data_IF_726331680743
#
_entry.id   IF_726331680743
#
_cell.length_a   1.000
_cell.length_b   1.000
_cell.length_c   1.000
_cell.angle_alpha   90.00
_cell.angle_beta   90.00
_cell.angle_gamma   90.00
#
_symmetry.space_group_name_H-M   'P 1'
#
loop_
_entity.id
_entity.type
_entity.pdbx_description
1 polymer ?
#
# COMPACT_ATOMS: atom_id res chain seq x y z
N UNK A 1 15.93 8.02 0.27
CA UNK A 1 15.63 7.39 1.03
C UNK A 1 14.41 7.73 2.32
N UNK A 2 13.21 7.42 2.49
CA UNK A 2 12.09 7.75 2.95
C UNK A 2 12.30 6.96 4.36
N UNK A 3 12.07 7.57 5.51
CA UNK A 3 12.73 7.25 6.73
C UNK A 3 11.32 6.73 7.37
N UNK A 4 11.29 5.49 7.73
CA UNK A 4 10.46 4.60 8.73
C UNK A 4 10.50 5.11 9.60
N UNK A 5 10.70 6.47 10.28
CA UNK A 5 10.87 7.03 11.82
C UNK A 5 9.94 6.59 12.89
N UNK A 6 8.60 6.20 12.65
CA UNK A 6 7.40 6.02 13.76
C UNK A 6 7.86 4.38 14.18
N UNK A 7 7.68 3.54 13.44
CA UNK A 7 7.98 2.26 13.16
C UNK A 7 9.60 2.20 13.59
N UNK A 8 10.76 2.38 13.83
CA UNK A 8 11.49 2.71 14.33
C UNK A 8 11.44 3.19 15.56
N UNK A 9 10.65 3.90 16.07
CA UNK A 9 11.00 4.60 16.96
C UNK A 9 9.86 3.28 18.13
N UNK A 10 8.84 2.58 17.55
CA UNK A 10 8.15 1.37 18.23
C UNK A 10 8.88 0.41 18.16
N UNK A 11 9.74 0.01 17.73
CA UNK A 11 10.98 -1.04 17.78
C UNK A 11 11.84 -0.54 19.01
N UNK A 12 12.44 0.67 19.33
CA UNK A 12 13.28 1.14 20.03
C UNK A 12 12.69 1.01 21.09
N UNK A 13 11.42 1.48 21.62
CA UNK A 13 10.63 1.19 22.69
C UNK A 13 10.28 0.12 23.26
N UNK A 14 9.67 -1.15 22.81
CA UNK A 14 10.03 -2.43 22.76
C UNK A 14 11.49 -2.45 23.10
N UNK A 15 12.69 -2.50 22.55
CA UNK A 15 13.95 -3.11 22.78
C UNK A 15 14.32 -2.41 23.98
N UNK A 16 13.76 -1.35 24.74
CA UNK A 16 14.29 -0.31 26.09
C UNK A 16 13.15 -1.04 26.98
N UNK A 17 12.56 -1.97 27.02
CA UNK A 17 11.43 -2.83 28.08
C UNK A 17 12.18 -3.78 28.35
N UNK A 18 12.21 -4.13 29.84
CA UNK A 18 13.10 -5.26 30.66
C UNK A 18 12.52 -6.56 30.07
N UNK A 19 11.62 -6.81 29.32
CA UNK A 19 10.90 -8.18 28.51
C UNK A 19 11.65 -8.73 27.56
N UNK A 20 11.64 -9.80 27.49
CA UNK A 20 11.98 -10.68 26.22
C UNK A 20 10.72 -10.71 24.87
N UNK A 21 11.07 -10.29 23.98
CA UNK A 21 9.44 -9.82 23.39
C UNK A 21 10.07 -10.39 22.16
N UNK A 22 8.78 -10.99 21.27
CA UNK A 22 8.91 -11.42 19.98
C UNK A 22 8.05 -10.27 19.20
N UNK A 23 8.31 -9.64 17.95
CA UNK A 23 8.00 -9.01 17.08
C UNK A 23 7.52 -9.58 15.74
N UNK A 24 6.41 -9.28 15.28
CA UNK A 24 6.16 -9.77 13.82
C UNK A 24 6.64 -8.28 13.34
N UNK A 25 7.49 -8.12 12.29
CA UNK A 25 7.42 -7.12 11.55
C UNK A 25 7.22 -7.49 9.49
N UNK A 26 6.19 -7.31 8.96
CA UNK A 26 6.06 -7.54 7.61
C UNK A 26 5.83 -6.14 6.83
N UNK A 27 5.49 -6.53 5.61
CA UNK A 27 5.10 -5.41 4.36
C UNK A 27 5.39 -6.02 2.97
N UNK A 28 5.10 -5.87 1.99
CA UNK A 28 5.41 -6.28 0.91
C UNK A 28 6.85 -6.15 0.21
N UNK A 29 7.39 -6.67 -0.89
CA UNK A 29 8.83 -6.52 -0.81
C UNK A 29 8.75 -4.84 -1.40
N UNK A 30 10.06 -4.59 -1.47
CA UNK A 30 10.34 -3.18 -1.30
C UNK A 30 9.73 -1.57 -0.56
N UNK A 31 9.20 -2.09 0.49
CA UNK A 31 8.53 -1.73 2.08
C UNK A 31 9.61 -1.12 2.72
N UNK A 32 11.06 -1.30 2.38
CA UNK A 32 12.38 -0.74 3.41
C UNK A 32 12.09 -1.50 4.58
N UNK A 33 12.19 -3.16 4.99
CA UNK A 33 12.18 -3.80 6.02
C UNK A 33 14.03 -3.47 6.16
N UNK A 34 14.39 -4.00 5.11
CA UNK A 34 15.79 -4.51 5.73
C UNK A 34 16.27 -2.99 5.81
N UNK A 35 16.10 -1.53 5.16
CA UNK A 35 16.56 -0.44 5.66
C UNK A 35 15.76 -0.25 7.48
N UNK A 36 15.35 -0.29 7.52
CA UNK A 36 14.55 -0.32 9.13
C UNK A 36 15.69 -1.51 10.01
N UNK A 37 15.55 -2.42 9.54
CA UNK A 37 16.56 -3.13 10.20
C UNK A 37 17.87 -3.26 10.65
N UNK A 38 18.57 -2.46 9.66
CA UNK A 38 19.77 -1.99 9.62
C UNK A 38 19.63 -0.84 10.25
N UNK A 39 18.58 0.33 10.30
CA UNK A 39 18.96 1.27 10.65
C UNK A 39 18.67 1.13 12.68
N UNK A 40 17.72 -0.06 12.90
CA UNK A 40 17.03 -0.05 14.00
C UNK A 40 18.74 -0.89 15.02
N UNK A 41 18.99 -2.11 14.14
CA UNK A 41 20.40 -2.68 14.82
C UNK A 41 21.78 -1.78 15.29
N UNK A 42 21.56 -1.20 14.39
CA UNK A 42 22.89 0.50 14.39
C UNK A 42 22.91 0.48 15.96
N UNK A 43 24.64 0.06 16.57
CA UNK A 43 24.82 -0.18 18.01
C UNK A 43 24.48 -1.12 19.03
N UNK A 44 23.81 -1.91 18.02
CA UNK A 44 22.83 -3.41 19.03
C UNK A 44 23.52 -4.57 18.70
N UNK A 45 23.71 -5.34 19.76
CA UNK A 45 24.16 -6.87 19.59
C UNK A 45 23.04 -7.27 18.67
N UNK A 46 23.07 -7.86 17.64
CA UNK A 46 22.01 -8.79 16.87
C UNK A 46 22.50 -9.92 16.18
N UNK A 47 21.71 -11.04 16.47
CA UNK A 47 21.86 -11.92 15.39
C UNK A 47 20.78 -11.86 13.97
N UNK A 48 21.42 -12.06 12.58
CA UNK A 48 20.59 -12.04 11.88
C UNK A 48 20.88 -13.30 11.17
N UNK A 49 19.41 -13.56 10.49
CA UNK A 49 19.13 -15.07 9.65
C UNK A 49 18.19 -15.06 8.46
N UNK A 50 18.53 -14.71 7.34
CA UNK A 50 18.03 -14.65 6.27
C UNK A 50 17.54 -16.33 5.56
N UNK A 51 15.64 -16.34 5.44
CA UNK A 51 15.15 -18.13 5.61
C UNK A 51 15.09 -17.90 4.23
N UNK A 52 15.25 -19.56 3.56
CA UNK A 52 15.18 -19.32 2.32
C UNK A 52 14.15 -20.47 2.01
N UNK A 53 13.51 -20.48 0.65
CA UNK A 53 12.53 -21.72 -0.23
C UNK A 53 13.57 -22.67 -0.31
N UNK A 54 13.42 -23.72 1.58
CA UNK A 54 13.77 -24.71 1.24
C UNK A 54 12.96 -25.75 2.22
N UNK A 55 13.91 -27.28 2.54
CA UNK A 55 12.98 -27.97 3.72
C UNK A 55 13.73 -27.32 4.48
N UNK A 56 12.98 -28.03 5.99
CA UNK A 56 12.96 -27.94 7.59
C UNK A 56 14.93 -28.32 7.82
N UNK A 57 15.01 -29.43 7.20
CA UNK A 57 16.23 -29.97 7.41
C UNK A 57 17.26 -29.27 6.39
N UNK A 58 17.19 -28.24 5.33
CA UNK A 58 17.98 -27.36 5.32
C UNK A 58 18.40 -26.37 5.42
N UNK A 59 17.17 -25.66 6.26
CA UNK A 59 16.68 -24.81 6.70
C UNK A 59 17.86 -24.59 8.10
N UNK A 60 17.76 -25.61 8.47
CA UNK A 60 18.67 -25.93 10.01
C UNK A 60 20.08 -25.78 9.28
N UNK A 61 20.28 -26.81 8.36
CA UNK A 61 21.71 -27.08 8.23
C UNK A 61 22.27 -25.40 7.88
N UNK A 62 21.59 -24.00 7.41
CA UNK A 62 21.98 -22.89 7.14
C UNK A 62 22.49 -21.79 8.48
N UNK A 63 21.35 -22.42 9.29
CA UNK A 63 21.16 -21.62 10.86
C UNK A 63 22.18 -22.21 11.47
N UNK A 64 22.57 -23.29 11.49
CA UNK A 64 23.47 -24.06 12.22
C UNK A 64 24.80 -23.21 11.17
N UNK A 65 25.12 -23.12 10.35
CA UNK A 65 26.11 -22.28 10.05
C UNK A 65 26.25 -21.24 9.80
N UNK A 66 25.52 -20.36 9.92
CA UNK A 66 25.24 -19.00 10.24
C UNK A 66 25.40 -18.63 11.92
N UNK A 67 25.16 -19.63 12.74
CA UNK A 67 25.32 -19.43 14.31
C UNK A 67 26.63 -19.98 13.98
N UNK A 68 27.53 -21.24 13.69
CA UNK A 68 28.79 -21.06 13.32
C UNK A 68 29.47 -20.16 13.55
N UNK A 69 29.40 -19.41 12.28
CA UNK A 69 30.40 -18.21 12.17
C UNK A 69 29.99 -17.12 12.74
N UNK A 70 28.87 -16.77 13.45
CA UNK A 70 28.62 -15.34 13.90
C UNK A 70 29.34 -15.83 15.50
N UNK A 71 29.35 -16.97 16.21
CA UNK A 71 29.49 -17.13 17.58
C UNK A 71 31.39 -17.86 17.46
N UNK A 72 31.83 -18.07 16.44
CA UNK A 72 32.73 -19.49 16.15
C UNK A 72 32.68 -20.67 17.55
N UNK A 73 31.56 -21.59 16.84
CA UNK A 73 31.27 -23.20 17.58
C UNK A 73 31.83 -24.04 16.62
N UNK A 74 31.47 -24.75 16.78
CA UNK A 74 31.84 -26.51 16.19
C UNK A 74 30.70 -26.45 14.59
N UNK A 75 29.71 -25.81 15.19
CA UNK A 75 28.27 -25.56 13.70
C UNK A 75 27.33 -26.73 13.15
N UNK A 76 27.44 -28.02 14.23
CA UNK A 76 27.25 -29.09 13.63
C UNK A 76 25.58 -28.89 14.98
N UNK A 77 24.56 -28.19 14.91
CA UNK A 77 23.35 -29.07 15.57
C UNK A 77 22.18 -29.68 15.23
N UNK A 78 21.94 -30.36 16.43
CA UNK A 78 20.69 -31.48 15.98
C UNK A 78 19.13 -30.75 15.34
N UNK A 79 19.09 -29.70 16.06
CA UNK A 79 18.22 -28.85 16.12
C UNK A 79 17.99 -27.52 16.28
N UNK A 80 17.05 -26.78 16.05
CA UNK A 80 17.35 -25.23 16.51
C UNK A 80 17.23 -24.67 17.50
N UNK A 81 16.73 -25.50 18.22
CA UNK A 81 16.86 -24.79 19.96
C UNK A 81 18.48 -25.25 20.45
N UNK A 82 19.31 -26.74 19.46
CA UNK A 82 20.48 -26.64 20.06
C UNK A 82 21.33 -25.57 19.06
N UNK A 83 20.93 -24.75 18.36
CA UNK A 83 22.09 -23.57 17.78
C UNK A 83 21.81 -22.21 18.56
N UNK A 84 20.65 -22.77 18.82
CA UNK A 84 20.10 -20.93 19.85
C UNK A 84 20.28 -21.10 21.40
N UNK A 85 20.96 -22.44 21.94
CA UNK A 85 21.68 -22.17 23.36
C UNK A 85 23.28 -21.32 22.77
N UNK A 86 23.87 -21.65 21.90
CA UNK A 86 24.90 -20.38 21.66
C UNK A 86 24.90 -19.37 21.36
N UNK A 87 23.76 -18.68 21.38
CA UNK A 87 23.33 -17.33 21.03
C UNK A 87 23.84 -16.05 22.31
N UNK A 88 24.47 -15.49 22.06
CA UNK A 88 24.55 -14.60 23.10
C UNK A 88 25.45 -12.95 22.25
N UNK A 89 25.17 -12.04 23.67
CA UNK A 89 25.42 -10.48 23.12
C UNK A 89 26.70 -10.83 23.64
N UNK A 90 27.39 -9.83 22.92
CA UNK A 90 29.23 -9.62 23.00
C UNK A 90 29.33 -8.96 24.55
N UNK A 91 28.41 -8.01 24.97
CA UNK A 91 28.72 -6.76 26.08
C UNK A 91 27.51 -7.26 27.08
N UNK A 92 26.90 -7.90 26.89
CA UNK A 92 25.89 -8.11 28.42
C UNK A 92 24.66 -7.62 27.74
N UNK A 93 24.52 -6.62 26.93
CA UNK A 93 23.04 -6.27 26.27
C UNK A 93 22.15 -7.27 26.18
N UNK A 94 20.55 -6.40 25.55
CA UNK A 94 19.98 -7.51 25.23
C UNK A 94 20.11 -7.44 23.72
N UNK A 95 19.79 -9.12 23.24
CA UNK A 95 20.31 -9.74 21.77
C UNK A 95 19.30 -9.04 20.86
N UNK A 96 19.51 -9.02 20.00
CA UNK A 96 18.26 -8.97 19.17
C UNK A 96 18.39 -9.81 17.86
N UNK A 97 17.37 -10.65 17.91
CA UNK A 97 17.04 -12.04 16.67
C UNK A 97 16.37 -11.81 15.73
N UNK A 98 16.94 -11.82 14.48
CA UNK A 98 16.03 -11.48 13.21
C UNK A 98 16.29 -12.68 12.44
N UNK A 99 14.58 -12.81 12.00
CA UNK A 99 14.47 -14.31 11.37
C UNK A 99 13.91 -13.34 10.16
N UNK A 100 14.69 -13.29 8.93
CA UNK A 100 13.96 -13.08 7.94
C UNK A 100 13.65 -13.36 6.88
N UNK A 101 12.47 -13.25 6.09
CA UNK A 101 11.85 -14.10 4.87
C UNK A 101 11.11 -15.35 6.09
N UNK A 102 10.81 -14.90 6.92
CA UNK A 102 10.30 -16.13 8.16
C UNK A 102 9.16 -16.96 8.02
N UNK A 103 8.03 -16.64 6.33
CA UNK A 103 7.29 -17.63 5.43
C UNK A 103 7.62 -18.27 5.24
N UNK A 104 8.88 -18.78 4.61
CA UNK A 104 9.94 -19.54 4.07
C UNK A 104 9.98 -21.14 5.31
N UNK A 105 10.62 -20.37 6.07
CA UNK A 105 10.91 -21.17 7.38
C UNK A 105 9.60 -21.93 8.23
N UNK A 106 8.39 -20.69 8.83
CA UNK A 106 7.45 -20.48 10.10
C UNK A 106 6.51 -21.52 9.40
N UNK A 107 5.89 -22.87 9.08
CA UNK A 107 5.54 -23.60 8.55
C UNK A 107 4.48 -24.11 9.80
N UNK A 108 2.94 -24.45 9.39
CA UNK A 108 2.12 -25.19 10.79
C UNK A 108 3.11 -25.98 11.58
N UNK A 109 3.65 -26.99 11.54
CA UNK A 109 4.42 -27.53 12.73
C UNK A 109 6.11 -27.52 12.59
N UNK A 110 6.47 -26.26 12.58
CA UNK A 110 7.61 -25.76 12.40
C UNK A 110 8.69 -25.94 13.82
N UNK A 111 9.73 -26.51 13.88
CA UNK A 111 10.41 -27.12 15.28
C UNK A 111 11.23 -25.60 15.45
N UNK A 112 11.56 -24.31 14.45
CA UNK A 112 12.22 -23.30 14.16
C UNK A 112 11.12 -22.39 15.09
N UNK A 113 9.65 -21.85 14.77
CA UNK A 113 9.36 -21.14 15.76
C UNK A 113 9.03 -21.78 17.29
N UNK A 114 9.14 -22.89 17.66
CA UNK A 114 8.84 -23.44 18.67
C UNK A 114 10.17 -22.42 19.46
N UNK A 115 11.05 -23.29 18.72
CA UNK A 115 12.93 -22.62 19.74
C UNK A 115 13.12 -21.33 20.02
N UNK A 116 12.02 -20.63 18.67
CA UNK A 116 11.85 -18.83 19.18
C UNK A 116 10.93 -18.55 20.23
N UNK A 117 9.85 -19.32 20.65
CA UNK A 117 9.40 -19.24 21.73
C UNK A 117 10.11 -19.67 23.17
N UNK A 118 10.83 -20.26 22.56
CA UNK A 118 11.66 -21.43 23.70
C UNK A 118 12.67 -19.99 24.54
N UNK A 119 13.30 -19.07 23.18
CA UNK A 119 14.42 -18.39 23.57
C UNK A 119 13.46 -16.95 24.35
N UNK A 120 12.37 -16.73 24.14
CA UNK A 120 11.50 -15.42 24.36
C UNK A 120 11.02 -16.39 25.85
N UNK A 121 11.22 -17.39 25.93
CA UNK A 121 10.42 -17.68 27.41
C UNK A 121 11.87 -18.16 28.37
N UNK A 122 12.98 -17.65 28.30
CA UNK A 122 14.31 -18.08 28.56
C UNK A 122 14.53 -19.49 29.13
N UNK A 123 14.37 -20.15 28.43
CA UNK A 123 14.58 -21.61 28.27
C UNK A 123 15.36 -22.14 27.52
N UNK A 124 16.35 -20.98 26.71
CA UNK A 124 17.76 -21.24 26.08
C UNK A 124 19.16 -20.69 26.45
N UNK A 125 18.80 -19.20 26.92
CA UNK A 125 19.93 -18.58 27.52
C UNK A 125 19.26 -17.54 28.23
N UNK A 126 19.90 -17.33 29.13
CA UNK A 126 20.22 -16.62 30.55
C UNK A 126 19.84 -15.02 30.20
N UNK A 127 20.41 -14.34 29.16
CA UNK A 127 20.35 -13.38 28.42
C UNK A 127 19.17 -12.58 27.90
N UNK A 128 18.39 -11.23 28.15
CA UNK A 128 17.42 -10.78 27.61
C UNK A 128 17.39 -10.60 25.84
N UNK A 129 16.27 -11.09 25.28
CA UNK A 129 16.32 -11.31 23.97
C UNK A 129 15.39 -9.97 23.12
N UNK A 130 15.53 -9.46 22.06
CA UNK A 130 14.18 -9.25 21.38
C UNK A 130 14.37 -10.01 19.46
N UNK A 131 12.95 -11.22 19.61
CA UNK A 131 13.18 -11.60 18.67
C UNK A 131 12.07 -10.70 17.00
N UNK A 132 12.68 -10.70 16.14
CA UNK A 132 12.02 -9.76 15.28
C UNK A 132 11.53 -10.99 13.99
N UNK A 133 10.26 -11.31 13.99
CA UNK A 133 10.25 -12.18 12.96
C UNK A 133 9.66 -11.41 11.73
N UNK A 134 10.41 -11.35 10.42
CA UNK A 134 10.17 -10.49 8.85
C UNK A 134 9.69 -11.27 7.79
N UNK A 135 8.88 -10.55 7.48
CA UNK A 135 7.97 -11.41 5.90
C UNK A 135 7.76 -10.05 5.40
N UNK A 136 7.88 -10.50 3.90
CA UNK A 136 7.35 -9.81 2.49
C UNK A 136 6.14 -10.47 2.27
N UNK A 137 5.78 -11.25 2.76
CA UNK A 137 4.51 -11.53 2.46
C UNK A 137 3.28 -11.18 3.10
N UNK A 138 2.45 -10.28 2.57
CA UNK A 138 1.10 -9.76 3.85
C UNK A 138 0.42 -10.87 3.67
N UNK A 139 -0.21 -11.96 3.02
CA UNK A 139 -1.15 -12.74 3.08
C UNK A 139 -0.53 -13.91 4.06
N UNK A 140 0.91 -14.01 4.19
CA UNK A 140 1.42 -15.12 5.07
C UNK A 140 1.39 -14.29 6.53
N UNK A 141 1.47 -13.18 6.26
CA UNK A 141 1.67 -12.13 7.94
C UNK A 141 0.16 -12.06 8.53
N UNK A 142 -0.90 -11.86 7.67
CA UNK A 142 -1.98 -11.39 8.19
C UNK A 142 -2.80 -12.65 8.32
N UNK A 143 -2.47 -13.40 7.63
CA UNK A 143 -3.83 -14.87 7.68
C UNK A 143 -2.36 -15.61 8.18
N UNK A 144 -2.00 -16.57 7.54
CA UNK A 144 -0.83 -18.06 7.79
C UNK A 144 -0.34 -17.87 9.06
N UNK A 145 0.48 -16.95 9.97
CA UNK A 145 1.40 -16.73 10.58
C UNK A 145 0.32 -17.03 12.16
N UNK A 146 -0.41 -16.44 12.14
CA UNK A 146 -1.73 -16.75 13.39
C UNK A 146 -2.12 -17.91 13.39
N UNK A 147 -2.72 -18.38 12.52
CA UNK A 147 -2.70 -20.13 12.20
C UNK A 147 -2.05 -21.00 12.49
N UNK A 148 -0.74 -20.30 12.36
CA UNK A 148 0.48 -21.43 13.11
C UNK A 148 0.57 -20.99 14.35
N UNK A 149 0.62 -20.09 14.65
CA UNK A 149 0.64 -19.43 16.06
C UNK A 149 -0.03 -20.33 17.45
N UNK A 150 -1.79 -20.07 16.59
CA UNK A 150 -2.72 -20.65 16.96
C UNK A 150 -3.20 -20.54 18.60
N UNK A 151 -3.43 -21.10 19.40
CA UNK A 151 -3.94 -20.52 20.61
C UNK A 151 -2.89 -19.36 21.38
N UNK A 152 -1.45 -20.07 21.02
CA UNK A 152 -0.40 -18.96 21.46
C UNK A 152 -0.04 -17.68 21.28
N UNK A 153 -1.42 -17.11 20.91
CA UNK A 153 -1.10 -15.56 19.93
C UNK A 153 -0.58 -14.75 20.94
N UNK A 154 -0.77 -14.88 22.42
CA UNK A 154 -0.44 -13.94 23.21
C UNK A 154 1.35 -14.07 23.37
N UNK A 155 2.07 -15.18 22.49
CA UNK A 155 3.68 -15.48 22.48
C UNK A 155 4.03 -13.90 21.28
N UNK A 156 3.44 -13.44 20.77
CA UNK A 156 3.63 -12.21 19.47
C UNK A 156 2.95 -10.74 20.30
N UNK A 157 4.13 -9.81 21.02
CA UNK A 157 3.94 -9.04 22.03
C UNK A 157 3.36 -7.87 20.87
N UNK A 158 3.54 -7.80 19.29
CA UNK A 158 3.99 -6.54 18.71
C UNK A 158 3.81 -6.96 17.43
N UNK A 159 2.68 -5.96 17.27
CA UNK A 159 2.95 -6.67 15.15
C UNK A 159 3.38 -5.47 14.65
N UNK A 160 3.87 -5.39 13.35
CA UNK A 160 3.93 -3.73 12.73
C UNK A 160 4.41 -4.16 11.45
N UNK A 161 2.87 -3.49 10.55
CA UNK A 161 2.98 -3.83 9.14
C UNK A 161 3.62 -2.48 8.69
N UNK A 162 4.77 -2.78 7.53
CA UNK A 162 5.11 -1.62 6.80
C UNK A 162 4.02 -1.18 5.93
N UNK A 163 3.15 -0.03 5.99
CA UNK A 163 2.70 0.50 4.48
C UNK A 163 3.03 0.51 3.78
N UNK A 164 2.51 0.89 2.61
CA UNK A 164 2.82 1.90 2.28
C UNK A 164 2.89 3.33 2.17
N UNK A 165 4.09 4.29 1.64
CA UNK A 165 3.70 5.76 2.11
C UNK A 165 2.74 6.55 1.76
N UNK A 166 2.22 7.16 2.57
CA UNK A 166 0.75 8.06 2.14
C UNK A 166 1.17 9.23 0.87
N UNK A 167 0.14 9.78 0.27
CA UNK A 167 0.95 10.79 -0.39
C UNK A 167 1.49 11.91 0.09
N UNK A 168 0.95 11.99 1.34
CA UNK A 168 1.96 13.23 2.13
C UNK A 168 3.34 12.67 1.93
N UNK A 169 3.81 11.59 2.17
CA UNK A 169 4.95 11.15 2.18
C UNK A 169 5.87 11.31 1.18
N UNK A 170 5.03 11.07 -0.02
CA UNK A 170 5.39 11.40 -1.56
C UNK A 170 5.85 12.77 -1.95
N UNK A 171 5.28 13.75 -1.33
CA UNK A 171 5.71 14.94 -1.13
C UNK A 171 6.53 15.87 -0.50
N UNK A 172 6.65 14.73 0.72
CA UNK A 172 8.33 14.97 1.64
C UNK A 172 9.07 14.53 0.64
N UNK A 173 9.36 13.37 0.26
CA UNK A 173 9.98 12.52 -0.39
C UNK A 173 10.61 13.60 -2.01
N UNK A 174 10.06 14.43 -2.33
CA UNK A 174 9.84 15.18 -3.13
C UNK A 174 9.53 16.50 -3.15
N UNK A 175 10.54 17.35 -2.43
CA UNK A 175 10.03 18.86 -2.09
C UNK A 175 10.24 19.92 -3.33
N UNK A 176 10.75 19.36 -4.69
CA UNK A 176 11.20 20.09 -5.67
C UNK A 176 10.20 19.93 -6.65
N UNK A 177 9.01 19.16 -6.01
CA UNK A 177 7.36 18.63 -7.23
C UNK A 177 6.45 19.69 -7.22
N UNK A 178 5.79 20.14 -8.28
CA UNK A 178 4.42 20.63 -7.94
C UNK A 178 3.65 19.72 -7.58
N UNK A 179 2.69 20.11 -6.46
CA UNK A 179 1.64 19.04 -6.36
C UNK A 179 1.05 18.20 -7.32
N UNK A 180 0.60 18.55 -8.42
CA UNK A 180 0.31 18.05 -9.65
C UNK A 180 1.47 16.99 -10.05
N UNK A 181 2.77 17.12 -10.23
CA UNK A 181 3.93 16.27 -10.49
C UNK A 181 3.77 14.96 -8.94
N UNK A 182 3.66 15.41 -7.61
CA UNK A 182 3.57 14.23 -6.63
C UNK A 182 1.94 13.55 -7.20
N UNK A 183 0.91 14.03 -7.42
CA UNK A 183 -0.31 13.31 -7.89
C UNK A 183 0.62 12.30 -9.02
N UNK A 184 0.73 12.98 -9.84
CA UNK A 184 1.02 12.17 -10.63
C UNK A 184 2.06 10.80 -10.54
N UNK A 185 3.30 10.80 -10.02
CA UNK A 185 3.92 10.18 -9.34
C UNK A 185 2.86 9.01 -8.04
N UNK A 186 2.80 9.47 -7.62
CA UNK A 186 1.74 8.62 -6.62
C UNK A 186 0.50 7.74 -7.08
N UNK A 187 -0.07 8.16 -8.35
CA UNK A 187 -0.85 7.49 -9.39
C UNK A 187 -0.05 6.68 -10.55
N UNK A 188 0.88 6.89 -10.42
CA UNK A 188 1.72 5.73 -11.50
C UNK A 188 2.07 4.87 -10.70
N UNK A 189 3.15 5.24 -9.87
CA UNK A 189 3.69 3.81 -8.54
C UNK A 189 3.68 3.89 -7.14
N UNK A 190 2.55 4.50 -6.84
CA UNK A 190 2.23 4.39 -5.22
C UNK A 190 2.92 4.88 -4.47
N UNK A 191 2.77 4.35 -3.10
CA UNK A 191 3.54 4.70 -1.79
C UNK A 191 4.58 3.89 -1.70
N UNK A 192 5.04 2.70 -2.93
CA UNK A 192 6.35 1.67 -2.67
C UNK A 192 7.54 2.48 -2.44
N UNK A 193 7.88 1.90 -0.54
CA UNK A 193 9.16 2.94 -0.53
C UNK A 193 10.46 2.38 -1.66
N UNK A 194 10.94 1.51 -2.37
CA UNK A 194 11.84 1.44 -2.90
C UNK A 194 11.53 1.89 -4.57
N UNK A 195 10.01 2.41 -5.00
CA UNK A 195 9.85 2.52 -5.97
C UNK A 195 10.18 4.34 -6.04
N UNK A 196 9.49 5.03 -4.60
CA UNK A 196 10.13 6.05 -4.92
C UNK A 196 11.98 6.69 -4.37
N UNK A 197 12.32 5.72 -4.07
CA UNK A 197 13.86 5.58 -3.71
C UNK A 197 14.74 5.87 -5.34
N UNK A 198 13.49 4.75 -6.35
CA UNK A 198 14.56 5.24 -7.61
C UNK A 198 13.93 5.97 -8.52
N UNK A 199 13.21 6.61 -8.19
CA UNK A 199 12.34 8.20 -9.36
C UNK A 199 13.18 9.21 -8.61
N UNK A 200 13.53 9.58 -10.27
CA UNK A 200 14.44 11.20 -10.06
C UNK A 200 13.45 12.24 -10.03
N UNK A 201 13.48 13.05 -8.80
CA UNK A 201 12.71 14.05 -9.41
C UNK A 201 13.32 15.15 -10.37
N UNK A 202 14.57 15.07 -10.85
CA UNK A 202 15.19 16.10 -11.36
C UNK A 202 14.67 15.53 -13.03
N UNK A 203 14.22 14.43 -13.83
CA UNK A 203 14.11 14.44 -14.51
C UNK A 203 12.36 14.58 -14.22
N UNK A 204 11.47 14.65 -16.21
CA UNK A 204 10.24 14.70 -16.30
C UNK A 204 9.24 13.34 -15.74
N UNK A 205 8.15 13.32 -15.39
CA UNK A 205 7.05 12.15 -15.26
C UNK A 205 7.26 11.06 -16.38
N UNK A 206 7.46 11.45 -17.44
CA UNK A 206 7.46 10.84 -18.59
C UNK A 206 9.04 10.71 -19.10
N UNK A 207 9.83 10.99 -18.32
CA UNK A 207 11.99 10.61 -18.40
C UNK A 207 11.47 9.38 -17.10
N UNK A 208 10.91 9.22 -16.14
CA UNK A 208 10.90 8.86 -15.35
C UNK A 208 10.17 6.95 -15.39
N UNK A 209 9.00 7.45 -16.26
CA UNK A 209 8.41 6.18 -16.84
C UNK A 209 9.16 5.61 -18.22
N UNK A 210 9.20 6.54 -18.98
CA UNK A 210 10.87 5.51 -19.80
C UNK A 210 11.47 4.61 -19.44
N UNK A 211 12.24 4.87 -18.80
CA UNK A 211 13.51 4.15 -17.94
C UNK A 211 13.36 3.97 -16.93
N UNK A 212 12.45 3.62 -15.66
CA UNK A 212 12.07 2.78 -15.12
C UNK A 212 11.08 2.05 -15.37
N UNK A 213 10.04 2.13 -15.66
CA UNK A 213 8.75 1.10 -16.28
C UNK A 213 9.04 0.74 -17.63
N UNK A 214 9.13 1.20 -18.94
CA UNK A 214 9.14 1.40 -19.72
C UNK A 214 10.34 0.15 -20.67
N UNK A 215 11.53 0.68 -20.23
CA UNK A 215 12.84 0.33 -20.37
C UNK A 215 13.53 -1.23 -20.04
N UNK A 216 13.44 -2.33 -20.56
CA UNK A 216 13.89 -3.42 -20.04
C UNK A 216 14.89 -3.44 -19.08
N UNK A 217 15.84 -2.26 -19.37
CA UNK A 217 16.58 -2.59 -17.81
C UNK A 217 16.45 -1.40 -16.32
N UNK A 218 14.84 -0.91 -16.96
CA UNK A 218 14.37 -0.29 -16.20
C UNK A 218 14.28 -1.20 -14.63
N UNK A 219 13.91 -0.33 -13.19
CA UNK A 219 14.07 -1.42 -12.32
C UNK A 219 12.57 -1.74 -12.00
N UNK A 220 11.33 -1.11 -12.58
CA UNK A 220 10.17 -1.44 -12.22
C UNK A 220 9.67 -2.23 -13.60
N UNK A 221 10.95 -2.79 -14.40
CA UNK A 221 9.90 -3.67 -15.95
C UNK A 221 9.37 -4.52 -15.31
N UNK A 222 8.30 -5.27 -15.58
CA UNK A 222 7.36 -6.36 -15.01
C UNK A 222 7.46 -6.10 -13.43
N UNK A 223 7.49 -5.80 -12.64
CA UNK A 223 7.37 -5.52 -11.08
C UNK A 223 5.97 -5.45 -10.44
N UNK A 224 5.32 -5.41 -11.55
CA UNK A 224 4.04 -5.59 -10.93
C UNK A 224 3.15 -6.75 -11.34
N UNK A 225 4.01 -7.90 -11.95
CA UNK A 225 3.51 -8.95 -12.30
C UNK A 225 4.42 -10.01 -11.35
N UNK A 226 5.91 -9.35 -11.43
CA UNK A 226 6.22 -10.00 -10.03
C UNK A 226 6.08 -10.18 -8.56
N UNK A 227 5.16 -8.32 -8.29
CA UNK A 227 4.54 -8.07 -7.39
C UNK A 227 3.30 -9.73 -6.95
N UNK A 228 2.65 -9.36 -8.23
CA UNK A 228 1.20 -11.01 -8.02
C UNK A 228 2.20 -12.02 -7.82
N UNK A 229 3.28 -12.61 -8.59
CA UNK A 229 4.09 -13.76 -8.76
C UNK A 229 4.35 -14.11 -7.34
N UNK A 230 4.71 -13.22 -6.54
CA UNK A 230 5.17 -13.45 -5.16
C UNK A 230 4.28 -13.76 -4.26
N UNK A 231 2.97 -13.38 -4.27
CA UNK A 231 1.70 -14.19 -3.18
C UNK A 231 0.71 -14.94 -3.98
N UNK A 232 0.96 -15.10 -5.33
CA UNK A 232 -0.29 -15.92 -6.17
C UNK A 232 0.60 -16.81 -6.65
N UNK A 233 -0.02 -17.99 -6.98
CA UNK A 233 0.12 -18.98 -8.08
C UNK A 233 -1.44 -19.19 -9.24
N UNK A 234 -1.36 -19.60 -10.47
CA UNK A 234 -2.23 -19.34 -11.57
C UNK A 234 -2.50 -18.39 -12.00
N UNK A 235 -1.01 -17.61 -12.51
CA UNK A 235 -1.52 -16.35 -12.74
C UNK A 235 -1.84 -15.75 -14.18
N UNK A 236 -2.07 -16.90 -15.13
CA UNK A 236 -3.09 -16.23 -16.07
C UNK A 236 -4.73 -16.02 -15.58
N UNK A 237 -4.99 -16.93 -14.57
CA UNK A 237 -6.26 -16.15 -14.33
C UNK A 237 -6.26 -14.81 -13.50
N UNK A 238 -5.54 -14.66 -13.11
CA UNK A 238 -5.52 -13.30 -12.46
C UNK A 238 -5.25 -12.55 -12.97
N UNK A 239 -4.26 -12.10 -14.47
CA UNK A 239 -4.03 -11.63 -15.19
C UNK A 239 -5.16 -11.12 -16.14
N UNK A 240 -6.19 -12.22 -16.14
CA UNK A 240 -7.40 -12.03 -17.24
C UNK A 240 -7.86 -11.13 -16.35
N UNK A 241 -7.98 -11.48 -14.92
CA UNK A 241 -9.77 -10.55 -14.47
C UNK A 241 -8.84 -9.38 -14.28
N UNK A 242 -7.29 -8.76 -14.16
CA UNK A 242 -7.08 -7.51 -13.93
C UNK A 242 -6.94 -6.79 -15.09
N UNK A 243 -6.45 -7.74 -15.95
CA UNK A 243 -7.14 -6.62 -17.69
C UNK A 243 -7.95 -6.45 -17.65
N UNK A 244 -9.10 -7.18 -17.42
CA UNK A 244 -10.72 -7.14 -17.22
C UNK A 244 -11.36 -6.05 -16.75
N UNK A 245 -10.56 -5.93 -15.73
CA UNK A 245 -10.52 -4.55 -14.77
C UNK A 245 -10.35 -3.50 -14.97
N UNK A 246 -9.21 -3.19 -15.67
CA UNK A 246 -8.60 -1.98 -16.15
C UNK A 246 -8.86 -1.98 -16.85
N UNK A 247 -9.31 -2.28 -18.10
CA UNK A 247 -10.68 -2.32 -19.43
C UNK A 247 -12.15 -1.70 -19.28
N UNK A 248 -11.95 -1.32 -18.01
CA UNK A 248 -13.21 -0.41 -17.13
C UNK A 248 -14.29 -1.91 -17.00
N UNK A 249 -13.47 -2.75 -16.95
CA UNK A 249 -15.16 -3.92 -16.23
C UNK A 249 -15.37 -3.87 -15.38
N UNK A 250 -15.95 -2.86 -14.47
CA UNK A 250 -16.16 -2.93 -12.76
C UNK A 250 -17.42 -4.09 -11.88
N UNK A 251 -18.06 -4.62 -12.69
CA UNK A 251 -19.26 -5.45 -12.02
C UNK A 251 -18.94 -6.49 -12.36
N UNK A 252 -19.26 -7.59 -11.47
CA UNK A 252 -18.94 -9.07 -11.54
C UNK A 252 -19.55 -9.73 -12.83
N UNK A 253 -20.80 -8.81 -12.81
CA UNK A 253 -21.17 -9.34 -14.60
C UNK A 253 -20.86 -8.82 -16.03
N UNK A 254 -19.93 -7.92 -15.68
CA UNK A 254 -18.74 -7.65 -16.74
C UNK A 254 -17.94 -8.67 -16.68
N UNK A 255 -17.43 -8.83 -15.73
CA UNK A 255 -16.28 -9.15 -15.70
C UNK A 255 -16.45 -10.99 -15.93
N UNK A 256 -17.71 -11.10 -15.82
CA UNK A 256 -18.16 -12.83 -16.44
C UNK A 256 -18.06 -12.97 -17.69
N UNK A 257 -18.97 -11.72 -18.35
CA UNK A 257 -19.56 -11.32 -20.09
C UNK A 257 -17.74 -11.10 -20.46
N UNK A 258 -16.79 -10.39 -20.04
CA UNK A 258 -15.15 -10.66 -20.53
C UNK A 258 -14.55 -11.53 -20.68
N UNK A 259 -14.58 -12.25 -19.37
CA UNK A 259 -13.26 -13.41 -18.93
C UNK A 259 -14.05 -15.01 -19.20
N UNK A 260 -15.33 -14.99 -19.76
CA UNK A 260 -16.13 -16.08 -20.03
C UNK A 260 -15.70 -16.81 -18.92
N UNK A 261 -15.37 -16.68 -17.13
CA UNK A 261 -15.35 -17.37 -16.16
C UNK A 261 -16.70 -17.82 -15.51
N UNK A 262 -16.47 -18.04 -14.17
CA UNK A 262 -18.44 -18.50 -13.73
C UNK A 262 -17.87 -17.14 -12.74
N UNK A 263 -18.86 -16.71 -12.21
CA UNK A 263 -18.81 -15.93 -11.48
C UNK A 263 -17.99 -16.30 -10.05
N UNK A 264 -18.59 -17.44 -9.45
CA UNK A 264 -17.99 -18.16 -8.20
C UNK A 264 -16.29 -18.03 -8.32
N UNK A 265 -15.83 -18.30 -9.95
CA UNK A 265 -14.70 -18.47 -9.84
C UNK A 265 -14.04 -16.86 -9.80
N UNK A 266 -14.34 -16.10 -10.59
CA UNK A 266 -14.29 -14.27 -10.37
C UNK A 266 -13.92 -14.15 -8.98
N UNK A 267 -15.24 -14.75 -8.22
CA UNK A 267 -15.39 -14.09 -6.86
C UNK A 267 -14.27 -14.86 -5.90
N UNK A 268 -13.73 -15.59 -6.24
CA UNK A 268 -12.42 -16.71 -5.18
C UNK A 268 -10.97 -15.91 -5.82
N UNK A 269 -11.07 -15.45 -6.99
CA UNK A 269 -9.59 -14.90 -7.24
C UNK A 269 -9.56 -13.37 -6.74
N UNK A 270 -10.90 -12.61 -6.93
CA UNK A 270 -11.12 -11.43 -6.46
C UNK A 270 -10.59 -11.42 -4.79
N UNK A 271 -11.40 -12.73 -4.06
CA UNK A 271 -10.59 -11.91 -2.69
C UNK A 271 -9.44 -12.57 -2.27
N UNK A 272 -8.81 -13.18 -3.10
CA UNK A 272 -7.29 -13.48 -3.18
C UNK A 272 -6.34 -12.43 -3.36
N UNK A 273 -6.75 -11.82 -4.79
CA UNK A 273 -6.21 -10.22 -4.58
C UNK A 273 -6.07 -8.99 -3.59
N UNK A 274 -7.23 -9.29 -2.88
CA UNK A 274 -7.60 -8.18 -2.19
C UNK A 274 -7.01 -8.87 -0.69
N UNK A 275 -6.39 -9.80 -0.54
CA UNK A 275 -5.56 -10.07 0.53
C UNK A 275 -4.54 -9.30 1.04
N UNK A 276 -3.79 -9.01 -0.19
CA UNK A 276 -2.09 -7.80 -0.24
C UNK A 276 -3.14 -7.16 -0.99
N UNK A 277 -3.66 -6.21 -1.15
CA UNK A 277 -4.33 -4.86 -1.27
C UNK A 277 -4.04 -4.47 -2.72
N UNK A 278 -4.19 -5.63 -3.86
CA UNK A 278 -4.69 -5.37 -5.30
C UNK A 278 -5.20 -4.96 -5.59
N UNK A 279 -6.74 -5.62 -4.93
CA UNK A 279 -8.06 -5.04 -5.52
C UNK A 279 -8.80 -5.05 -4.36
N UNK A 280 -9.60 -4.16 -4.61
CA UNK A 280 -10.52 -3.63 -3.60
C UNK A 280 -12.45 -4.03 -4.13
N UNK A 281 -13.02 -4.07 -3.30
CA UNK A 281 -14.59 -4.09 -3.45
C UNK A 281 -14.99 -3.08 -2.98
N UNK A 282 -15.14 -1.38 -4.12
CA UNK A 282 -15.74 -0.30 -3.51
C UNK A 282 -16.82 -0.08 -2.78
N UNK A 283 -16.81 0.40 -1.72
CA UNK A 283 -17.88 0.40 -1.00
C UNK A 283 -18.37 2.08 -1.24
N UNK A 284 -19.40 2.23 -2.17
CA UNK A 284 -20.22 3.61 -2.10
C UNK A 284 -20.11 3.99 -0.75
N UNK A 285 -20.45 5.15 0.12
CA UNK A 285 -20.26 6.16 1.00
C UNK A 285 -21.91 5.99 1.17
N UNK A 286 -21.91 5.50 2.46
CA UNK A 286 -23.79 5.31 2.63
C UNK A 286 -24.29 6.68 2.74
N UNK A 287 -25.90 7.02 2.34
CA UNK A 287 -26.88 7.75 2.59
C UNK A 287 -27.66 7.36 2.11
N UNK A 288 -28.77 8.26 1.85
CA UNK A 288 -30.42 7.87 1.74
C UNK A 288 -30.26 7.74 0.19
N UNK A 289 -29.76 7.72 -0.75
CA UNK A 289 -30.11 7.57 -1.86
C UNK A 289 -29.41 6.10 -2.48
N UNK A 290 -29.33 4.88 -1.45
CA UNK A 290 -29.23 3.42 -2.20
C UNK A 290 -29.73 3.21 -3.38
N UNK A 291 -31.10 3.54 -4.00
CA UNK A 291 -30.92 3.11 -4.62
C UNK A 291 -30.43 3.65 -6.40
N UNK A 292 -29.93 4.57 -6.18
CA UNK A 292 -29.16 6.00 -7.47
C UNK A 292 -27.89 5.15 -6.80
N UNK A 293 -27.54 4.30 -6.13
CA UNK A 293 -25.89 3.39 -5.93
C UNK A 293 -25.90 2.44 -6.81
N UNK A 294 -24.27 3.11 -7.33
CA UNK A 294 -23.27 1.42 -8.31
C UNK A 294 -23.39 0.27 -6.72
N UNK A 295 -23.68 -0.79 -6.97
CA UNK A 295 -22.91 -1.82 -6.37
C UNK A 295 -22.12 -3.08 -6.90
N UNK A 296 -21.49 -3.53 -6.08
CA UNK A 296 -20.39 -4.40 -6.34
C UNK A 296 -19.12 -3.84 -7.15
N UNK A 297 -19.28 -2.56 -7.21
CA UNK A 297 -18.21 -2.12 -7.94
C UNK A 297 -16.58 -2.74 -7.53
N UNK A 298 -15.81 -3.00 -8.39
CA UNK A 298 -14.33 -4.09 -7.87
C UNK A 298 -13.34 -3.37 -8.83
N UNK A 299 -11.88 -2.29 -7.93
CA UNK A 299 -10.92 -1.61 -8.89
C UNK A 299 -9.54 -2.37 -8.55
N UNK A 300 -8.62 -2.02 -9.07
CA UNK A 300 -7.25 -2.19 -8.69
C UNK A 300 -6.83 -0.87 -7.98
N UNK A 301 -6.42 -1.60 -6.53
CA UNK A 301 -6.38 -0.57 -5.47
C UNK A 301 -4.63 0.14 -5.45
N UNK A 302 -3.93 -1.44 -6.02
CA UNK A 302 -2.51 -0.66 -5.81
C UNK A 302 -1.97 0.29 -7.14
N UNK A 303 -1.56 1.24 -6.58
CA UNK A 303 -1.72 2.15 -8.10
C UNK A 303 -0.55 1.72 -9.20
N UNK A 304 0.40 1.09 -8.99
CA UNK A 304 1.24 0.06 -9.97
C UNK A 304 0.97 -0.44 -10.77
N UNK A 305 0.17 -1.55 -10.07
CA UNK A 305 -0.51 -3.00 -10.69
C UNK A 305 -1.25 -2.22 -11.64
N UNK A 306 -2.08 -1.34 -11.57
CA UNK A 306 -3.08 -0.90 -11.87
C UNK A 306 -2.51 0.36 -13.12
N UNK A 307 -1.28 1.22 -13.20
CA UNK A 307 -0.60 1.84 -14.15
C UNK A 307 -0.71 0.40 -15.34
N UNK A 308 0.11 -0.42 -14.75
CA UNK A 308 0.50 -1.81 -15.53
C UNK A 308 -0.40 -2.18 -16.24
N UNK A 309 -1.77 -2.56 -15.60
CA UNK A 309 -2.93 -2.76 -16.03
C UNK A 309 -3.65 -2.68 -17.29
N UNK A 310 -3.49 -0.89 -17.10
CA UNK A 310 -3.98 0.09 -18.00
C UNK A 310 -3.70 -0.14 -18.97
N UNK A 311 -2.17 0.20 -18.67
CA UNK A 311 -1.50 1.01 -20.11
C UNK A 311 -0.21 0.03 -20.99
N UNK A 312 0.60 -1.03 -19.92
CA UNK A 312 1.83 -1.59 -20.12
C UNK A 312 1.16 -2.97 -20.73
N UNK A 313 0.61 -3.56 -19.77
CA UNK A 313 -0.19 -5.09 -20.12
C UNK A 313 -0.70 -5.34 -21.39
N UNK A 314 -1.63 -4.25 -22.13
CA UNK A 314 -1.95 -4.47 -23.36
C UNK A 314 -1.91 -4.93 -24.25
N UNK A 315 -0.02 -3.75 -24.32
CA UNK A 315 0.38 -3.50 -25.31
C UNK A 315 1.89 -4.13 -25.12
N UNK A 316 1.98 -5.52 -24.02
CA UNK A 316 3.25 -5.84 -24.46
C UNK A 316 4.27 -6.38 -25.76
N UNK A 317 3.66 -6.80 -27.08
CA UNK A 317 4.25 -6.47 -27.94
C UNK A 317 4.92 -5.01 -28.45
N UNK A 318 4.50 -4.27 -28.08
CA UNK A 318 4.91 -2.93 -28.47
C UNK A 318 5.35 -2.53 -27.30
N UNK A 319 5.62 -2.69 -26.20
CA UNK A 319 6.69 -2.49 -25.20
C UNK A 319 8.31 -3.09 -26.34
N UNK A 320 7.79 -4.12 -26.44
CA UNK A 320 8.87 -5.14 -27.39
C UNK A 320 9.21 -4.07 -28.35
N UNK A 321 9.05 -3.87 -29.06
CA UNK A 321 9.08 -3.60 -30.50
C UNK A 321 9.21 -1.98 -30.70
N UNK A 322 8.63 -0.95 -29.65
CA UNK A 322 8.85 0.31 -29.53
C UNK A 322 9.96 1.15 -29.21
N UNK A 323 10.45 2.31 -29.16
CA UNK A 323 11.01 2.69 -27.96
C UNK A 323 10.40 3.12 -27.43
N UNK A 324 10.92 3.45 -25.39
CA UNK A 324 10.11 3.91 -24.41
C UNK A 324 9.38 4.93 -25.11
N UNK A 325 9.81 5.67 -25.54
CA UNK A 325 9.32 7.33 -25.81
C UNK A 325 8.01 7.33 -26.57
N UNK A 326 8.43 6.50 -27.74
CA UNK A 326 7.25 6.10 -28.80
C UNK A 326 6.40 5.41 -28.13
N UNK A 327 6.22 4.76 -27.35
CA UNK A 327 5.44 3.69 -26.48
C UNK A 327 4.76 5.06 -25.54
N UNK A 328 5.42 5.65 -24.87
CA UNK A 328 4.56 6.93 -24.00
C UNK A 328 3.97 7.18 -24.69
N UNK A 329 4.07 8.11 -25.47
CA UNK A 329 3.53 9.23 -26.33
C UNK A 329 2.16 8.65 -27.22
N UNK A 330 2.32 7.11 -27.70
CA UNK A 330 0.96 6.26 -28.33
C UNK A 330 0.06 6.01 -27.41
N UNK A 331 0.28 5.53 -25.97
CA UNK A 331 -0.28 4.69 -25.14
C UNK A 331 -0.85 4.86 -23.96
N UNK A 332 0.16 6.25 -23.33
CA UNK A 332 0.05 6.67 -21.96
C UNK A 332 -0.17 8.43 -21.94
N UNK A 333 0.73 8.95 -22.84
CA UNK A 333 0.11 10.48 -22.67
C UNK A 333 -1.00 10.88 -22.74
N UNK A 334 -2.29 10.18 -24.20
CA UNK A 334 -3.40 10.33 -24.16
C UNK A 334 -4.42 10.44 -23.31
N UNK A 335 -4.22 9.00 -22.18
CA UNK A 335 -4.82 8.55 -21.38
C UNK A 335 -4.32 8.98 -19.85
N UNK A 336 -3.32 9.53 -19.25
CA UNK A 336 -3.05 9.74 -18.50
C UNK A 336 -3.89 10.39 -17.40
N UNK A 337 -4.27 11.39 -17.98
CA UNK A 337 -4.88 12.70 -17.43
C UNK A 337 -6.24 12.17 -16.97
N UNK A 338 -7.45 11.27 -17.91
CA UNK A 338 -8.34 10.33 -17.29
C UNK A 338 -8.31 9.25 -16.26
N UNK A 339 -6.71 8.68 -16.31
CA UNK A 339 -6.26 8.03 -15.19
C UNK A 339 -6.04 8.35 -14.26
N UNK A 340 -5.22 9.28 -14.15
CA UNK A 340 -4.93 10.10 -12.68
C UNK A 340 -5.87 10.70 -12.01
N UNK A 341 -7.44 11.32 -12.65
CA UNK A 341 -8.36 11.73 -12.07
C UNK A 341 -8.91 11.08 -10.79
N UNK A 342 -8.58 9.87 -10.39
CA UNK A 342 -9.17 9.38 -9.76
C UNK A 342 -8.17 8.73 -8.45
N UNK A 343 -6.73 9.28 -8.60
CA UNK A 343 -6.00 9.28 -7.77
C UNK A 343 -5.96 10.60 -7.29
N UNK A 344 -6.17 11.70 -7.84
CA UNK A 344 -6.71 13.22 -7.47
C UNK A 344 -7.80 13.09 -6.78
N UNK A 345 -8.41 12.23 -6.50
CA UNK A 345 -9.63 12.50 -5.78
C UNK A 345 -9.27 11.84 -4.15
N UNK A 346 -8.06 10.74 -4.56
CA UNK A 346 -8.04 10.17 -3.24
C UNK A 346 -7.05 11.04 -2.73
N UNK A 347 -6.62 12.01 -3.05
CA UNK A 347 -5.79 12.64 -2.79
C UNK A 347 -6.60 13.94 -2.38
N UNK A 348 -7.37 14.20 -2.71
CA UNK A 348 -8.16 15.45 -1.97
C UNK A 348 -9.20 15.29 -0.54
N UNK A 349 -9.39 14.00 -0.80
CA UNK A 349 -9.75 13.12 1.08
C UNK A 349 -8.64 12.57 1.76
N UNK A 350 -7.26 12.90 1.35
CA UNK A 350 -6.54 12.97 2.26
C UNK A 350 -5.51 14.12 2.82
N UNK A 351 -6.36 14.94 2.09
CA UNK A 351 -6.06 16.78 2.22
C UNK A 351 -7.05 17.43 2.83
N UNK A 352 -8.36 16.64 2.82
CA UNK A 352 -9.54 16.95 3.99
C UNK A 352 -9.07 15.88 5.58
N UNK A 353 -8.56 14.95 5.36
CA UNK A 353 -8.47 14.10 6.13
C UNK A 353 -7.46 14.59 7.62
N UNK A 354 -6.21 15.45 7.05
CA UNK A 354 -5.29 16.14 7.18
C UNK A 354 -6.00 17.45 8.35
N UNK A 355 -6.70 18.11 7.47
CA UNK A 355 -7.26 19.64 7.47
C UNK A 355 -8.31 19.02 8.88
N UNK A 356 -9.13 17.66 9.09
CA UNK A 356 -9.58 17.41 9.98
C UNK A 356 -8.75 17.04 11.36
N UNK A 357 -7.68 16.74 10.94
CA UNK A 357 -6.92 16.03 12.23
C UNK A 357 -6.37 17.29 13.33
N UNK A 358 -6.04 18.47 12.45
CA UNK A 358 -5.63 19.95 12.92
C UNK A 358 -6.89 20.79 12.97
N UNK A 359 -7.91 20.29 12.92
CA UNK A 359 -9.23 20.94 13.99
C UNK A 359 -9.76 22.35 12.38
N UNK A 360 -9.07 22.33 11.44
CA UNK A 360 -9.66 23.10 10.22
C UNK A 360 -10.53 23.30 9.50
N UNK A 361 -11.47 21.98 9.63
CA UNK A 361 -12.72 21.79 9.21
C UNK A 361 -13.83 22.38 9.60
N UNK A 362 -14.61 22.98 9.13
CA UNK A 362 -16.50 23.43 9.70
C UNK A 362 -16.90 22.47 10.64
N UNK A 363 -16.59 21.41 10.42
CA UNK A 363 -16.94 20.18 11.46
C UNK A 363 -15.97 19.01 11.34
N UNK A 364 -16.14 18.28 12.52
CA UNK A 364 -14.89 17.40 12.83
C UNK A 364 -15.94 16.32 12.17
N UNK A 365 -15.06 15.21 10.95
CA UNK A 365 -15.36 14.24 10.30
C UNK A 365 -14.86 13.38 10.65
N UNK A 366 -15.79 12.45 11.25
CA UNK A 366 -15.43 10.69 11.38
C UNK A 366 -15.78 9.39 10.35
N UNK A 367 -16.10 9.98 9.30
CA UNK A 367 -16.03 9.54 7.55
C UNK A 367 -15.90 9.91 6.45
N UNK A 368 -14.85 9.47 5.72
CA UNK A 368 -14.90 10.00 4.36
C UNK A 368 -14.95 8.94 3.55
N UNK A 369 -15.65 9.66 2.59
CA UNK A 369 -15.20 8.48 1.24
C UNK A 369 -16.25 9.46 -0.29
N UNK A 370 -16.41 8.26 -0.64
CA UNK A 370 -17.09 8.47 -2.41
C UNK A 370 -18.73 7.87 -2.51
N UNK A 371 -19.51 8.98 -2.94
CA UNK A 371 -20.46 8.05 -3.60
C UNK A 371 -20.66 7.68 -4.99
N UNK A 372 -20.83 6.93 -5.17
CA UNK A 372 -20.83 6.18 -6.95
C UNK A 372 -22.36 5.89 -7.19
N UNK A 373 -22.31 6.94 -7.78
CA UNK A 373 -23.59 6.95 -8.56
C UNK A 373 -23.73 6.48 -9.85
N UNK A 374 -24.81 5.86 -10.32
CA UNK A 374 -25.76 5.90 -11.92
C UNK A 374 -24.98 6.73 -12.68
N UNK A 375 -25.48 8.08 -12.41
CA UNK A 375 -25.36 9.25 -13.52
C UNK A 375 -24.42 9.87 -12.95
N UNK A 376 -23.45 9.36 -12.20
CA UNK A 376 -22.10 10.39 -11.87
C UNK A 376 -22.08 10.09 -10.70
N UNK A 377 -20.59 10.28 -9.76
CA UNK A 377 -20.15 10.31 -8.38
C UNK A 377 -20.00 11.49 -7.86
N UNK A 378 -20.42 11.43 -6.56
CA UNK A 378 -19.92 12.33 -5.41
C UNK A 378 -18.46 12.34 -4.91
N UNK A 379 -17.69 13.04 -5.58
CA UNK A 379 -16.49 12.48 -5.44
C UNK A 379 -15.50 12.46 -4.04
N UNK A 380 -16.47 12.99 -2.93
CA UNK A 380 -15.91 13.42 -1.93
C UNK A 380 -16.97 13.38 -0.63
N UNK A 381 -17.38 12.89 -0.01
CA UNK A 381 -18.56 12.81 1.33
C UNK A 381 -17.60 12.50 2.23
N UNK A 382 -17.75 13.60 3.04
CA UNK A 382 -17.12 13.71 4.74
C UNK A 382 -18.72 13.67 5.66
N UNK A 383 -18.45 13.20 6.86
CA UNK A 383 -19.77 12.91 7.70
C UNK A 383 -19.53 13.12 9.30
N UNK A 384 -19.88 13.83 10.33
CA UNK A 384 -19.26 14.03 11.42
C UNK A 384 -20.72 13.08 12.41
N UNK A 385 -19.98 12.74 13.52
CA UNK A 385 -21.12 12.24 14.55
C UNK A 385 -22.83 12.18 14.43
N UNK A 386 -23.15 13.61 14.48
CA UNK A 386 -23.89 14.12 14.27
C UNK A 386 -24.73 13.96 12.89
N UNK A 387 -24.32 13.28 11.96
CA UNK A 387 -24.74 13.45 10.41
C UNK A 387 -24.60 14.48 9.41
N UNK A 388 -24.04 15.53 10.11
CA UNK A 388 -23.61 16.75 9.46
C UNK A 388 -22.65 16.80 8.10
N UNK A 389 -23.14 17.13 7.09
CA UNK A 389 -22.12 16.71 5.96
C UNK A 389 -21.24 17.71 5.44
N UNK A 390 -19.97 17.78 4.41
CA UNK A 390 -19.70 17.94 3.91
C UNK A 390 -19.30 17.56 2.38
N UNK A 391 -19.41 18.20 1.59
CA UNK A 391 -19.11 17.47 0.13
C UNK A 391 -18.11 17.77 -1.19
N UNK A 392 -17.50 17.37 -2.14
CA UNK A 392 -16.78 17.95 -2.62
C UNK A 392 -16.46 16.86 -3.89
N UNK A 393 -16.42 18.20 -5.23
CA UNK A 393 -15.50 17.51 -6.45
C UNK A 393 -14.31 17.17 -6.57
N UNK A 394 -13.78 16.90 -7.79
CA UNK A 394 -12.79 17.18 -8.15
C UNK A 394 -12.46 17.65 -9.21
N UNK A 395 -11.16 18.41 -9.88
CA UNK A 395 -11.46 18.81 -11.37
C UNK A 395 -9.60 18.88 -11.36
N UNK A 396 -9.24 17.31 -12.21
CA UNK A 396 -7.96 17.15 -12.57
C UNK A 396 -7.82 17.61 -14.08
N UNK A 397 -8.55 17.20 -15.28
CA UNK A 397 -8.33 17.00 -16.60
C UNK A 397 -8.78 18.08 -17.27
N UNK A 398 -9.80 18.99 -16.43
CA UNK A 398 -10.36 20.08 -17.46
C UNK A 398 -9.56 21.43 -17.11
N UNK A 399 -9.37 22.75 -17.93
CA UNK A 399 -8.79 23.85 -18.07
C UNK A 399 -9.11 24.52 -17.08
N UNK A 400 -10.42 24.33 -16.33
CA UNK A 400 -11.36 24.91 -15.41
C UNK A 400 -12.02 24.58 -14.65
N UNK A 401 -12.22 24.19 -13.29
CA UNK A 401 -13.69 24.07 -12.78
C UNK A 401 -15.24 25.08 -13.02
N UNK A 402 -15.75 23.86 -13.85
CA UNK A 402 -16.98 24.79 -14.46
C UNK A 402 -18.00 25.34 -13.21
N UNK A 403 -18.74 25.94 -13.84
CA UNK A 403 -20.61 26.46 -12.73
C UNK A 403 -21.04 25.38 -13.11
N UNK A 404 -20.80 24.56 -14.44
CA UNK A 404 -21.83 23.65 -14.48
C UNK A 404 -21.38 22.27 -13.84
N UNK A 405 -20.42 22.05 -13.14
CA UNK A 405 -19.85 21.02 -12.74
C UNK A 405 -19.92 21.14 -11.04
N UNK A 406 -20.38 21.98 -10.75
CA UNK A 406 -20.97 22.77 -9.23
C UNK A 406 -22.33 22.28 -9.44
N UNK A 407 -23.19 22.33 -10.36
CA UNK A 407 -24.57 22.68 -10.87
C UNK A 407 -24.57 20.91 -10.94
N UNK A 408 -23.91 20.23 -11.76
CA UNK A 408 -24.24 18.58 -11.37
C UNK A 408 -23.89 18.48 -10.32
N UNK A 409 -22.99 18.58 -8.80
CA UNK A 409 -22.90 18.65 -7.57
C UNK A 409 -24.49 18.34 -7.18
N UNK A 410 -24.86 19.51 -7.14
CA UNK A 410 -25.82 19.39 -6.45
C UNK A 410 -27.40 18.59 -6.76
N UNK A 411 -27.51 18.82 -8.43
CA UNK A 411 -28.46 17.37 -8.78
C UNK A 411 -27.63 16.21 -8.24
N UNK A 412 -26.75 15.57 -8.69
CA UNK A 412 -26.30 14.96 -7.80
C UNK A 412 -26.22 14.26 -6.28
N UNK A 413 -26.32 15.33 -5.32
CA UNK A 413 -26.85 15.60 -3.94
C UNK A 413 -28.10 15.39 -3.70
N UNK A 414 -28.92 15.40 -4.91
CA UNK A 414 -30.39 15.29 -5.02
C UNK A 414 -30.56 13.81 -4.67
N UNK A 415 -29.93 13.08 -5.66
CA UNK A 415 -30.15 11.78 -6.24
C UNK A 415 -29.44 10.97 -5.06
N UNK A 416 -27.95 11.44 -4.32
CA UNK A 416 -27.45 10.63 -3.18
C UNK A 416 -28.88 10.96 -2.01
N UNK A 417 -29.30 11.61 -2.03
CA UNK A 417 -30.33 12.08 -0.91
C UNK A 417 -29.43 12.82 0.58
N UNK A 418 -28.77 13.45 0.03
CA UNK A 418 -27.63 13.86 1.15
C UNK A 418 -27.50 15.70 0.66
N UNK A 419 -27.42 16.26 2.40
CA UNK A 419 -27.63 17.72 2.36
C UNK A 419 -26.31 18.09 3.05
N UNK A 420 -25.41 19.01 2.64
CA UNK A 420 -23.70 19.41 3.27
C UNK A 420 -24.12 20.82 3.86
N UNK A 421 -23.17 20.97 4.72
CA UNK A 421 -23.12 22.66 5.15
C UNK A 421 -22.11 23.26 4.29
N UNK A 422 -21.21 22.70 3.87
CA UNK A 422 -19.87 23.43 3.22
C UNK A 422 -19.77 21.81 2.12
N UNK A 423 -19.68 22.75 0.82
CA UNK A 423 -19.07 22.19 -0.72
C UNK A 423 -17.85 22.50 -0.93
N UNK A 424 -16.76 21.92 -1.04
CA UNK A 424 -16.00 22.05 -1.55
C UNK A 424 -15.25 21.48 -2.94
N UNK A 425 -14.71 22.60 -3.41
CA UNK A 425 -14.05 22.39 -4.91
C UNK A 425 -13.09 22.60 -5.52
N UNK A 426 -12.63 20.84 -4.99
CA UNK A 426 -11.12 21.14 -5.64
C UNK A 426 -10.81 20.90 -6.88
N UNK A 427 -9.77 22.19 -7.48
CA UNK A 427 -8.92 22.08 -8.79
C UNK A 427 -7.29 22.24 -8.80
N UNK A 428 -7.03 21.17 -9.56
CA UNK A 428 -5.30 21.30 -10.02
C UNK A 428 -4.90 21.89 -11.30
N UNK A 429 -5.93 22.98 -11.70
CA UNK A 429 -6.04 24.07 -13.04
C UNK A 429 -6.65 24.71 -12.22
N UNK A 430 -7.59 25.32 -12.34
CA UNK A 430 -8.23 27.39 -12.00
C UNK A 430 -9.82 26.96 -12.12
N UNK A 431 -10.71 28.18 -12.17
CA UNK A 431 -11.51 27.93 -11.48
C UNK A 431 -12.42 29.11 -12.37
N UNK A 432 -13.52 28.34 -12.46
CA UNK A 432 -14.32 29.99 -13.27
C UNK A 432 -15.00 31.28 -12.64
N UNK A 433 -14.71 32.45 -12.65
CA UNK A 433 -14.49 33.60 -12.40
C UNK A 433 -16.47 33.86 -11.51
N UNK A 434 -17.37 33.05 -12.08
CA UNK A 434 -18.64 32.73 -11.32
C UNK A 434 -18.20 31.61 -10.22
N UNK A 435 -17.54 31.11 -10.00
CA UNK A 435 -17.64 30.29 -8.73
C UNK A 435 -16.65 31.08 -7.92
N UNK A 436 -15.68 31.73 -8.09
CA UNK A 436 -15.04 32.81 -7.65
C UNK A 436 -15.48 33.44 -6.95
N UNK A 437 -16.63 34.34 -7.81
CA UNK A 437 -17.29 35.04 -6.90
C UNK A 437 -18.59 34.73 -6.21
N UNK A 438 -18.83 33.36 -6.77
CA UNK A 438 -20.09 32.97 -5.44
C UNK A 438 -19.46 32.39 -4.04
N UNK A 439 -18.26 31.80 -4.25
CA UNK A 439 -17.45 31.52 -3.27
C UNK A 439 -17.11 32.27 -1.90
N UNK A 440 -16.81 33.71 -2.63
CA UNK A 440 -17.32 35.09 -1.58
C UNK A 440 -18.34 35.91 -1.21
N UNK A 441 -19.47 35.58 -2.00
CA UNK A 441 -20.82 35.55 -1.52
C UNK A 441 -21.70 34.51 -0.46
N UNK A 442 -20.99 33.31 -0.60
CA UNK A 442 -21.37 32.17 -0.10
C UNK A 442 -20.29 31.30 0.78
N UNK A 443 -19.88 31.66 1.73
CA UNK A 443 -18.76 31.22 2.45
C UNK A 443 -19.24 29.51 2.56
N UNK A 444 -20.05 28.72 2.76
CA UNK A 444 -20.58 27.57 2.55
C UNK A 444 -20.12 26.67 1.37
N UNK A 445 -19.06 27.74 -0.13
CA UNK A 445 -18.30 27.00 -1.21
C UNK A 445 -16.97 27.36 -0.74
N UNK A 446 -16.31 26.41 -0.71
CA UNK A 446 -14.63 26.63 -0.49
C UNK A 446 -14.20 26.22 -1.61
N UNK A 447 -13.37 27.17 -2.35
CA UNK A 447 -12.50 26.78 -3.78
C UNK A 447 -10.72 26.11 -3.02
N UNK A 448 -10.45 24.85 -3.30
CA UNK A 448 -9.20 24.57 -3.17
C UNK A 448 -8.52 24.86 -4.44
N UNK A 449 -7.46 25.62 -4.27
CA UNK A 449 -6.77 25.63 -5.33
C UNK A 449 -5.29 24.97 -5.06
N UNK A 450 -5.30 23.64 -6.00
CA UNK A 450 -4.39 22.70 -5.79
C UNK A 450 -2.50 23.12 -6.02
N UNK A 451 -2.34 24.43 -6.91
CA UNK A 451 -1.58 24.91 -7.60
C UNK A 451 -1.48 26.28 -6.83
N UNK A 452 -1.38 26.60 -5.79
CA UNK A 452 -1.18 27.26 -4.02
C UNK A 452 -0.87 26.66 -3.31
N UNK A 453 -1.17 25.35 -3.02
CA UNK A 453 -0.45 24.43 -2.06
C UNK A 453 0.71 24.19 -2.48
#
# INVERSE_FOLDING_TARGET
MVARTNELKKLDSIYQSNANNLVLMYGRSGSAKEGLIDSFTTGKPYFYYRSRQCSDAKQLNYVSKQVASTYNTAGEYESFEACFKDLKSKDGSKLVIIIDEAQYAIKKTNELFSALVALKNKKLISGQVMIIVASSSIVWSENTFYDIVGSQKSVVDETIKLENLSFLDVVRAFPSYSVAQCVSTYGIIGGVADYLDRWDSRKTIKQNVCENILSPSGFLYSEAEDYIASELRELSCYNTILGSIAAGNEKLNDLFEDTGYSRAKISVYMKNLAAFDVVNKVVSFETGGWDNAKKGIYRISEPYVNFWFTFVYPNLSELISMTPEKFYDKFIEPELDAYLQSYFVDVCREYLHLLNMVGQLPIKLEKIGTWLGKEGSIDVIGQSSNRENVVGICNWTKKYMSFDAYDKLLELMKLARITANTVFLFSATRFDPKLTQLSKENKSVVLVDMTEL
#
